data_IF_057038818615
#
_entry.id   IF_057038818615
#
_cell.length_a   1.000
_cell.length_b   1.000
_cell.length_c   1.000
_cell.angle_alpha   90.00
_cell.angle_beta   90.00
_cell.angle_gamma   90.00
#
_symmetry.space_group_name_H-M   'P 1'
#
loop_
_entity.id
_entity.type
_entity.pdbx_description
1 polymer ?
#
# COMPACT_ATOMS: atom_id res chain seq x y z
N UNK A 1 -24.49 -28.64 -71.90
CA UNK A 1 -25.78 -27.74 -71.56
C UNK A 1 -25.84 -28.34 -70.46
N UNK A 2 -25.90 -28.68 -68.83
CA UNK A 2 -26.50 -28.57 -67.67
C UNK A 2 -26.41 -30.12 -67.15
N UNK A 3 -25.07 -30.24 -66.39
CA UNK A 3 -24.95 -30.19 -64.84
C UNK A 3 -25.77 -31.93 -64.00
N UNK A 4 -24.54 -32.25 -63.49
CA UNK A 4 -24.27 -33.45 -63.15
C UNK A 4 -24.66 -33.26 -61.40
N UNK A 5 -26.33 -33.31 -61.38
CA UNK A 5 -27.10 -33.80 -59.95
C UNK A 5 -26.37 -34.98 -59.21
N UNK A 6 -25.12 -35.21 -58.75
CA UNK A 6 -24.73 -36.47 -57.92
C UNK A 6 -24.97 -36.25 -56.70
N UNK A 7 -26.10 -37.12 -56.08
CA UNK A 7 -26.97 -37.29 -55.18
C UNK A 7 -25.86 -37.97 -54.08
N UNK A 8 -25.09 -37.02 -53.51
CA UNK A 8 -24.00 -37.83 -52.49
C UNK A 8 -25.17 -37.71 -50.83
N UNK A 9 -25.07 -39.36 -50.37
CA UNK A 9 -25.56 -39.98 -48.98
C UNK A 9 -25.19 -38.97 -47.58
N UNK A 10 -26.02 -38.36 -47.26
CA UNK A 10 -25.61 -37.64 -46.09
C UNK A 10 -24.52 -38.40 -45.05
N UNK A 11 -23.53 -37.65 -44.67
CA UNK A 11 -22.41 -38.21 -44.06
C UNK A 11 -22.72 -38.68 -42.72
N UNK A 12 -22.48 -39.48 -41.84
CA UNK A 12 -22.57 -39.65 -40.52
C UNK A 12 -22.54 -38.46 -39.46
N UNK A 13 -21.61 -37.82 -40.22
CA UNK A 13 -21.38 -36.10 -39.51
C UNK A 13 -22.77 -35.42 -39.80
N UNK A 14 -23.11 -35.26 -40.60
CA UNK A 14 -24.59 -34.74 -41.38
C UNK A 14 -25.55 -35.06 -40.39
N UNK A 15 -25.77 -36.59 -39.94
CA UNK A 15 -27.05 -36.86 -38.63
C UNK A 15 -26.68 -36.60 -37.81
N UNK A 16 -25.59 -36.84 -37.15
CA UNK A 16 -25.17 -36.02 -35.78
C UNK A 16 -25.65 -34.16 -35.73
N UNK A 17 -25.49 -33.68 -36.65
CA UNK A 17 -25.91 -32.36 -36.85
C UNK A 17 -26.87 -32.33 -36.84
N UNK A 18 -27.81 -33.10 -37.50
CA UNK A 18 -29.07 -32.65 -37.80
C UNK A 18 -30.02 -33.43 -36.39
N UNK A 19 -29.43 -34.56 -35.51
CA UNK A 19 -29.76 -34.80 -34.20
C UNK A 19 -29.48 -33.86 -33.02
N UNK A 20 -28.06 -33.10 -33.36
CA UNK A 20 -27.85 -31.69 -32.47
C UNK A 20 -28.78 -30.94 -32.86
N UNK A 21 -29.23 -30.73 -33.75
CA UNK A 21 -30.16 -29.51 -33.88
C UNK A 21 -31.66 -29.69 -33.22
N UNK A 22 -32.38 -30.70 -33.77
CA UNK A 22 -33.41 -31.28 -33.13
C UNK A 22 -33.80 -31.21 -31.80
N UNK A 23 -32.10 -31.82 -30.82
CA UNK A 23 -32.12 -31.89 -29.30
C UNK A 23 -32.47 -30.15 -28.89
N UNK A 24 -31.35 -29.20 -29.98
CA UNK A 24 -31.36 -28.00 -29.37
C UNK A 24 -32.96 -27.40 -29.04
N UNK A 25 -33.76 -27.60 -30.34
CA UNK A 25 -35.12 -27.15 -30.92
C UNK A 25 -35.81 -28.10 -29.34
N UNK A 26 -35.76 -28.80 -29.82
CA UNK A 26 -36.38 -29.28 -28.19
C UNK A 26 -36.08 -29.05 -26.91
N UNK A 27 -34.56 -28.71 -26.36
CA UNK A 27 -34.43 -27.92 -25.61
C UNK A 27 -34.67 -26.60 -25.19
N UNK A 28 -34.95 -25.84 -26.74
CA UNK A 28 -35.56 -24.56 -26.30
C UNK A 28 -37.14 -24.58 -25.93
N UNK A 29 -37.69 -25.23 -26.78
CA UNK A 29 -39.18 -25.81 -26.56
C UNK A 29 -39.17 -25.43 -24.98
N UNK A 30 -38.41 -26.85 -24.66
CA UNK A 30 -39.05 -27.46 -23.26
C UNK A 30 -39.01 -25.66 -21.84
N UNK A 31 -37.59 -24.77 -22.49
CA UNK A 31 -37.43 -23.53 -21.88
C UNK A 31 -38.40 -23.15 -21.70
N UNK A 32 -38.79 -22.66 -22.97
CA UNK A 32 -39.97 -21.92 -22.94
C UNK A 32 -41.07 -21.77 -22.23
N UNK A 33 -41.52 -23.45 -22.30
CA UNK A 33 -42.93 -23.84 -21.53
C UNK A 33 -42.66 -23.96 -19.93
N UNK A 34 -41.38 -23.88 -19.68
CA UNK A 34 -40.99 -23.85 -18.13
C UNK A 34 -40.72 -22.28 -17.65
N UNK A 35 -40.69 -21.40 -18.61
CA UNK A 35 -40.64 -19.60 -18.33
C UNK A 35 -41.97 -19.43 -18.78
N UNK A 36 -42.78 -20.47 -19.00
CA UNK A 36 -45.11 -19.97 -18.92
C UNK A 36 -44.94 -20.73 -17.81
N UNK A 37 -44.65 -21.85 -17.62
CA UNK A 37 -45.15 -22.28 -15.97
C UNK A 37 -44.96 -21.48 -14.82
N UNK A 38 -43.44 -20.84 -15.08
CA UNK A 38 -43.09 -19.90 -13.88
C UNK A 38 -43.71 -18.82 -13.67
N UNK A 39 -43.88 -18.05 -14.94
CA UNK A 39 -45.02 -16.85 -14.92
C UNK A 39 -46.47 -17.20 -14.17
N UNK A 40 -46.93 -18.51 -14.27
CA UNK A 40 -48.35 -18.85 -14.23
C UNK A 40 -48.68 -19.21 -12.59
N UNK A 41 -47.28 -19.75 -12.33
CA UNK A 41 -47.14 -19.85 -10.71
C UNK A 41 -46.89 -18.72 -9.82
N UNK A 42 -45.97 -17.71 -10.53
CA UNK A 42 -45.79 -16.51 -10.27
C UNK A 42 -47.33 -15.88 -9.39
N UNK A 43 -48.17 -15.70 -11.08
CA UNK A 43 -49.49 -14.54 -11.09
C UNK A 43 -50.12 -16.11 -9.98
N UNK A 44 -50.41 -16.85 -9.82
CA UNK A 44 -51.38 -17.64 -8.73
C UNK A 44 -50.77 -17.13 -7.38
N UNK A 45 -49.55 -17.01 -7.67
CA UNK A 45 -48.51 -16.60 -5.80
C UNK A 45 -48.73 -15.42 -5.42
N UNK A 46 -48.78 -15.04 -6.49
CA UNK A 46 -49.62 -12.94 -6.69
C UNK A 46 -51.01 -12.40 -6.23
N UNK A 47 -52.03 -13.72 -6.48
CA UNK A 47 -53.18 -13.19 -5.99
C UNK A 47 -53.23 -13.82 -4.92
N UNK A 48 -52.85 -15.35 -4.55
CA UNK A 48 -52.71 -15.90 -3.05
C UNK A 48 -52.36 -14.95 -2.33
N UNK A 49 -51.02 -14.03 -2.76
CA UNK A 49 -50.26 -13.01 -1.59
C UNK A 49 -51.73 -11.44 -1.29
N UNK A 50 -52.10 -11.11 -2.37
CA UNK A 50 -53.07 -10.11 -2.36
C UNK A 50 -54.00 -10.73 -1.61
N UNK A 51 -55.03 -12.04 -1.96
CA UNK A 51 -55.95 -12.18 -0.86
C UNK A 51 -55.97 -12.23 0.62
N UNK A 52 -54.41 -12.94 0.87
CA UNK A 52 -54.00 -12.87 2.11
C UNK A 52 -53.71 -11.58 2.39
N UNK A 53 -53.39 -10.61 2.62
CA UNK A 53 -52.78 -9.28 2.62
C UNK A 53 -54.56 -8.29 2.45
N UNK A 54 -55.03 -8.42 1.75
CA UNK A 54 -56.21 -7.85 2.05
C UNK A 54 -57.42 -8.43 3.37
N UNK A 55 -57.14 -10.05 3.62
CA UNK A 55 -58.19 -10.42 4.57
C UNK A 55 -57.26 -9.77 6.14
N UNK A 56 -56.23 -9.75 6.04
CA UNK A 56 -55.17 -9.17 7.09
C UNK A 56 -55.54 -7.34 7.25
N UNK A 57 -55.75 -6.59 6.29
CA UNK A 57 -56.29 -5.24 6.49
C UNK A 57 -57.24 -4.86 6.99
N UNK A 58 -58.54 -5.73 7.24
CA UNK A 58 -59.35 -5.18 8.16
C UNK A 58 -59.50 -5.16 9.71
N UNK A 59 -58.22 -5.52 10.13
CA UNK A 59 -58.03 -5.19 11.47
C UNK A 59 -57.11 -4.55 12.07
N UNK A 60 -57.53 -3.67 12.49
CA UNK A 60 -56.85 -2.42 12.92
C UNK A 60 -55.43 -1.81 12.81
N UNK A 61 -54.74 -1.71 11.65
CA UNK A 61 -53.13 -1.75 11.61
C UNK A 61 -52.37 0.00 12.12
N UNK A 62 -53.17 0.58 12.51
CA UNK A 62 -52.84 2.02 12.88
C UNK A 62 -52.31 2.08 14.00
N UNK A 63 -52.26 0.95 14.96
CA UNK A 63 -51.51 1.14 16.16
C UNK A 63 -50.39 0.59 16.47
N UNK A 64 -50.99 -0.82 15.95
CA UNK A 64 -49.86 -1.89 15.40
C UNK A 64 -48.44 -1.16 14.55
N UNK A 65 -48.79 -0.54 13.53
CA UNK A 65 -47.65 -0.25 12.47
C UNK A 65 -46.74 1.06 13.71
N UNK A 66 -47.87 2.18 14.25
CA UNK A 66 -47.28 2.74 15.29
C UNK A 66 -46.06 2.22 15.90
N UNK A 67 -46.78 1.47 16.72
CA UNK A 67 -45.41 0.71 17.74
C UNK A 67 -44.59 -0.06 17.24
N UNK A 68 -44.60 -0.59 15.79
CA UNK A 68 -43.57 -0.81 15.36
C UNK A 68 -42.38 0.08 14.80
N UNK A 69 -42.84 1.32 13.98
CA UNK A 69 -42.54 2.36 13.65
C UNK A 69 -41.49 3.27 14.94
N UNK A 70 -42.34 3.05 16.09
CA UNK A 70 -41.93 3.58 17.33
C UNK A 70 -40.15 2.56 17.66
N UNK A 71 -40.66 1.40 17.61
CA UNK A 71 -39.65 0.04 18.04
C UNK A 71 -38.06 0.05 16.88
N UNK A 72 -38.73 0.73 15.52
CA UNK A 72 -37.62 0.35 14.76
C UNK A 72 -37.01 1.60 14.64
N UNK A 73 -37.67 3.26 15.10
CA UNK A 73 -36.90 4.78 15.36
C UNK A 73 -36.24 4.10 16.83
N UNK A 74 -36.83 3.42 17.75
CA UNK A 74 -35.27 2.98 19.22
C UNK A 74 -34.20 2.34 18.31
N UNK A 75 -34.21 1.44 17.80
CA UNK A 75 -33.36 0.44 17.06
C UNK A 75 -32.20 1.64 16.09
N UNK A 76 -33.20 2.01 15.68
CA UNK A 76 -32.32 2.80 14.48
C UNK A 76 -31.58 3.84 16.02
N UNK A 77 -32.01 4.81 16.56
CA UNK A 77 -31.64 5.39 17.41
C UNK A 77 -30.32 4.82 18.32
N UNK A 78 -30.25 3.46 18.62
CA UNK A 78 -29.69 2.39 19.22
C UNK A 78 -28.25 2.06 18.60
N UNK A 79 -28.42 2.01 17.48
CA UNK A 79 -27.44 1.94 16.45
C UNK A 79 -26.81 3.00 16.10
N UNK A 80 -27.45 4.01 15.38
CA UNK A 80 -26.78 5.32 15.55
C UNK A 80 -25.74 5.76 17.09
N UNK A 81 -26.17 5.80 18.03
CA UNK A 81 -25.54 5.80 19.24
C UNK A 81 -24.37 5.14 19.35
N UNK A 82 -24.67 3.50 19.15
CA UNK A 82 -23.46 2.74 18.81
C UNK A 82 -22.24 3.22 17.85
N UNK A 83 -22.89 3.49 16.60
CA UNK A 83 -21.99 4.05 15.53
C UNK A 83 -21.27 5.28 15.89
N UNK A 84 -21.98 5.95 16.50
CA UNK A 84 -21.52 7.55 16.88
C UNK A 84 -20.33 7.13 17.63
N UNK A 85 -20.54 6.25 19.30
CA UNK A 85 -19.75 6.18 20.07
C UNK A 85 -18.85 5.17 19.53
N UNK A 86 -18.56 4.21 18.62
CA UNK A 86 -17.36 3.61 17.98
C UNK A 86 -16.39 4.38 17.05
N UNK A 87 -16.99 5.67 16.49
CA UNK A 87 -16.33 6.30 15.51
C UNK A 87 -15.88 7.52 16.63
N UNK A 88 -16.01 8.25 17.76
CA UNK A 88 -15.12 8.79 18.72
C UNK A 88 -14.15 8.20 19.15
N UNK A 89 -14.47 6.70 19.64
CA UNK A 89 -13.31 5.93 20.16
C UNK A 89 -11.83 6.10 18.86
N UNK A 90 -12.56 5.24 17.61
CA UNK A 90 -11.83 5.91 16.61
C UNK A 90 -10.75 6.77 15.96
N UNK A 91 -11.85 7.91 16.29
CA UNK A 91 -11.05 9.35 16.64
C UNK A 91 -9.68 9.30 17.54
N UNK A 92 -10.23 9.36 18.39
CA UNK A 92 -9.40 9.48 20.10
C UNK A 92 -8.09 8.26 19.59
N UNK A 93 -8.40 7.02 19.40
CA UNK A 93 -7.06 6.10 19.02
C UNK A 93 -6.44 6.74 17.74
N UNK A 94 -6.88 7.35 16.33
CA UNK A 94 -6.47 8.18 15.75
C UNK A 94 -5.32 9.53 16.43
N UNK A 95 -5.52 10.03 17.00
CA UNK A 95 -5.15 11.07 18.08
C UNK A 95 -3.83 10.29 18.68
N UNK A 96 -4.07 9.39 19.22
CA UNK A 96 -2.90 8.87 20.00
C UNK A 96 -1.88 8.62 19.38
N UNK A 97 -2.45 7.90 17.63
CA UNK A 97 -1.58 7.24 16.96
C UNK A 97 -0.62 8.35 16.29
N UNK A 98 -0.97 9.53 16.05
CA UNK A 98 -0.32 10.83 15.61
C UNK A 98 0.87 11.10 16.59
N UNK A 99 0.80 10.69 18.23
CA UNK A 99 2.80 9.93 18.33
C UNK A 99 3.74 9.80 18.45
N UNK A 100 3.21 8.55 17.17
CA UNK A 100 3.82 7.65 16.38
C UNK A 100 4.11 6.44 17.17
N UNK A 101 3.92 6.24 18.39
CA UNK A 101 4.16 4.96 18.83
C UNK A 101 2.59 4.55 19.95
N UNK A 102 2.31 3.39 19.79
CA UNK A 102 0.74 3.10 20.51
C UNK A 102 0.93 1.37 20.71
N UNK A 103 0.95 1.15 22.18
CA UNK A 103 0.39 -0.11 22.15
C UNK A 103 -1.34 -0.51 22.12
N UNK A 104 -0.87 -2.18 21.64
CA UNK A 104 -2.53 -2.70 21.55
C UNK A 104 -2.46 -4.35 22.10
N UNK A 105 -3.39 -5.07 22.12
CA UNK A 105 -3.09 -6.78 22.65
C UNK A 105 -3.78 -7.09 21.66
N UNK A 106 -3.17 -8.22 21.60
CA UNK A 106 -3.17 -9.26 20.60
C UNK A 106 -2.89 -10.75 20.86
N UNK A 107 -3.74 -11.44 20.77
CA UNK A 107 -3.65 -13.12 21.20
C UNK A 107 -3.06 -13.03 22.50
N UNK A 108 -3.49 -12.10 23.45
CA UNK A 108 -2.56 -12.49 25.11
C UNK A 108 -1.49 -11.85 24.75
N UNK A 109 -0.91 -11.19 23.62
CA UNK A 109 0.58 -10.33 23.49
C UNK A 109 0.67 -8.93 23.42
N UNK A 110 1.18 -7.88 24.17
CA UNK A 110 1.27 -6.79 24.37
C UNK A 110 2.42 -6.55 22.61
N UNK A 111 1.50 -6.14 22.19
CA UNK A 111 1.88 -5.35 20.43
C UNK A 111 2.13 -3.40 21.11
N UNK A 112 2.81 -3.75 20.23
CA UNK A 112 3.74 -1.94 19.62
C UNK A 112 3.63 -2.30 18.20
N UNK A 113 2.89 -0.56 18.03
CA UNK A 113 2.96 -0.01 16.61
C UNK A 113 3.89 0.84 16.70
N UNK A 114 4.53 1.02 16.04
CA UNK A 114 5.90 2.23 15.43
C UNK A 114 4.92 2.79 14.03
N UNK A 115 4.85 3.94 14.23
CA UNK A 115 3.94 4.64 13.10
C UNK A 115 5.51 5.32 11.95
N UNK A 116 5.34 5.22 11.21
CA UNK A 116 6.36 6.02 10.43
C UNK A 116 5.85 7.46 9.62
N UNK A 117 6.61 8.74 8.77
CA UNK A 117 5.65 9.35 8.88
C UNK A 117 7.26 10.15 8.09
N UNK A 118 7.00 10.70 7.06
CA UNK A 118 8.04 11.80 6.26
C UNK A 118 6.75 12.49 5.06
N UNK A 119 7.07 13.57 5.32
CA UNK A 119 6.61 15.41 4.45
C UNK A 119 5.84 15.09 4.99
N UNK A 120 4.58 15.13 6.13
CA UNK A 120 3.23 15.07 6.84
C UNK A 120 2.51 14.23 6.22
N UNK A 121 3.03 13.24 5.75
CA UNK A 121 2.35 11.86 5.06
C UNK A 121 2.85 11.10 6.61
N UNK A 122 1.80 9.55 6.60
CA UNK A 122 2.19 8.56 7.04
C UNK A 122 2.34 7.69 6.17
N UNK A 123 3.45 6.64 6.95
CA UNK A 123 3.91 5.48 5.65
C UNK A 123 3.22 4.27 6.91
N UNK A 124 3.95 3.14 6.06
CA UNK A 124 3.44 1.57 6.29
C UNK A 124 3.85 1.66 8.43
N UNK A 125 3.10 1.43 9.01
CA UNK A 125 3.56 1.10 11.03
C UNK A 125 4.32 -0.47 10.30
N UNK A 126 5.25 -0.14 11.44
CA UNK A 126 6.19 -1.43 12.14
C UNK A 126 5.40 -1.94 13.05
N UNK A 127 5.50 -3.39 13.32
CA UNK A 127 4.83 -3.70 14.42
C UNK A 127 6.57 -5.21 15.37
N UNK A 128 6.15 -4.64 16.84
CA UNK A 128 7.08 -5.39 17.98
C UNK A 128 6.07 -5.96 18.70
N UNK A 129 5.52 -7.71 18.82
CA UNK A 129 4.84 -8.22 19.30
C UNK A 129 5.81 -8.88 21.01
N UNK A 130 5.34 -8.35 21.73
CA UNK A 130 6.17 -8.67 23.05
C UNK A 130 5.76 -9.93 24.12
N UNK A 131 6.58 -11.11 23.63
CA UNK A 131 5.34 -11.96 24.82
C UNK A 131 5.67 -11.81 26.43
N UNK A 132 3.89 -11.60 26.91
CA UNK A 132 3.90 -11.35 27.92
C UNK A 132 3.64 -12.82 28.64
N UNK A 133 4.58 -13.47 29.61
CA UNK A 133 4.28 -14.68 30.03
C UNK A 133 3.49 -14.49 31.39
N UNK A 134 2.77 -15.44 31.56
CA UNK A 134 1.31 -15.40 32.83
C UNK A 134 1.77 -14.88 34.11
N UNK A 135 3.13 -15.21 34.08
CA UNK A 135 4.06 -14.52 35.41
C UNK A 135 3.95 -12.87 35.12
N UNK A 136 3.47 -12.10 35.99
CA UNK A 136 4.22 -10.53 36.06
C UNK A 136 5.46 -10.43 36.51
N UNK A 137 6.88 -10.83 36.07
CA UNK A 137 8.20 -10.75 36.32
C UNK A 137 8.60 -10.15 35.27
N UNK A 138 8.66 -9.50 35.61
CA UNK A 138 9.76 -8.00 34.56
C UNK A 138 11.24 -8.30 34.11
N UNK A 139 11.32 -9.22 34.06
CA UNK A 139 12.09 -10.53 33.68
C UNK A 139 12.09 -11.31 32.81
N UNK A 140 11.02 -11.38 32.00
CA UNK A 140 10.73 -12.68 31.16
C UNK A 140 9.89 -12.01 30.12
N UNK A 141 9.72 -10.40 29.76
CA UNK A 141 9.33 -10.14 28.37
C UNK A 141 10.07 -10.03 27.64
N UNK A 142 9.79 -10.95 26.42
CA UNK A 142 10.80 -11.38 25.15
C UNK A 142 10.21 -10.93 23.88
N UNK A 143 10.65 -10.27 22.79
CA UNK A 143 10.49 -10.33 21.58
C UNK A 143 9.67 -11.40 20.55
N UNK A 144 8.42 -11.60 20.94
CA UNK A 144 7.85 -13.00 19.74
C UNK A 144 7.94 -12.65 18.58
N UNK A 145 7.83 -11.85 18.05
CA UNK A 145 7.93 -11.29 16.59
C UNK A 145 7.53 -9.79 16.19
N UNK A 146 8.39 -9.65 14.87
CA UNK A 146 8.42 -8.00 14.33
C UNK A 146 8.26 -8.12 12.87
N UNK A 147 7.80 -7.15 12.32
CA UNK A 147 7.76 -6.78 10.97
C UNK A 147 8.89 -5.67 10.96
N UNK A 148 9.70 -5.57 11.65
CA UNK A 148 10.93 -4.72 11.83
C UNK A 148 12.06 -5.03 10.50
N UNK A 149 12.96 -4.36 9.85
CA UNK A 149 13.70 -4.84 8.71
C UNK A 149 14.72 -5.32 8.93
N UNK A 150 15.55 -6.42 8.44
CA UNK A 150 16.05 -6.95 8.98
C UNK A 150 17.95 -6.44 9.54
N UNK A 151 18.35 -5.19 8.83
CA UNK A 151 19.10 -4.76 8.82
C UNK A 151 19.19 -3.70 10.13
N UNK A 152 17.98 -3.73 10.94
CA UNK A 152 17.72 -3.11 12.30
C UNK A 152 18.43 -4.14 13.33
N UNK A 153 19.16 -4.45 13.91
CA UNK A 153 20.05 -5.31 15.02
C UNK A 153 19.06 -5.29 16.21
N UNK A 154 17.59 -5.86 15.83
CA UNK A 154 16.30 -5.79 16.94
C UNK A 154 16.89 -6.54 18.10
N UNK A 155 17.64 -7.65 17.92
CA UNK A 155 17.83 -8.79 19.06
C UNK A 155 18.82 -7.87 20.37
N UNK A 156 20.07 -7.68 19.08
CA UNK A 156 21.19 -6.76 19.92
C UNK A 156 20.55 -5.49 21.14
N UNK A 157 19.64 -5.20 20.54
CA UNK A 157 18.89 -3.92 21.30
C UNK A 157 17.96 -4.32 22.46
N UNK A 158 17.26 -5.20 22.38
CA UNK A 158 16.33 -6.15 23.19
C UNK A 158 17.09 -6.63 24.23
N UNK A 159 18.39 -7.29 23.94
CA UNK A 159 19.39 -7.96 24.78
C UNK A 159 19.81 -6.50 25.66
N UNK A 160 20.23 -5.70 25.15
CA UNK A 160 20.64 -4.47 26.03
C UNK A 160 19.77 -3.81 26.62
N UNK A 161 18.78 -3.70 26.19
CA UNK A 161 17.63 -2.86 26.65
C UNK A 161 16.57 -3.43 27.50
N UNK A 162 16.02 -4.88 26.90
CA UNK A 162 14.86 -5.34 28.11
C UNK A 162 16.28 -6.20 29.04
N UNK A 163 15.92 -6.06 30.48
CA UNK A 163 14.41 -6.00 31.29
C UNK A 163 14.09 -4.60 31.46
N UNK A 164 15.18 -3.57 31.13
CA UNK A 164 15.36 -2.43 32.36
C UNK A 164 14.99 -0.93 31.69
N UNK A 165 14.68 -1.01 30.54
CA UNK A 165 14.06 0.09 29.73
C UNK A 165 13.72 0.19 28.48
N UNK A 166 12.02 -0.19 28.61
CA UNK A 166 11.42 -0.64 27.48
C UNK A 166 11.27 0.46 26.87
N UNK A 167 10.99 1.87 27.11
CA UNK A 167 10.64 3.25 26.33
C UNK A 167 12.21 3.74 25.49
N UNK A 168 13.20 3.43 26.24
CA UNK A 168 14.27 3.72 25.73
C UNK A 168 14.42 2.75 24.28
N UNK A 169 14.57 1.56 24.41
CA UNK A 169 14.52 0.42 23.16
C UNK A 169 13.63 0.75 22.02
N UNK A 170 12.19 1.20 22.39
CA UNK A 170 11.37 1.85 21.55
C UNK A 170 11.88 2.94 20.66
N UNK A 171 12.45 4.37 21.48
CA UNK A 171 12.66 5.10 21.15
C UNK A 171 13.62 5.31 20.20
N UNK A 172 14.61 3.98 20.29
CA UNK A 172 15.58 4.37 19.71
C UNK A 172 15.42 3.12 18.28
N UNK A 173 14.47 2.77 18.32
CA UNK A 173 13.79 1.63 17.68
C UNK A 173 12.97 2.35 15.98
N UNK A 174 12.34 2.99 16.80
CA UNK A 174 11.64 4.33 16.24
C UNK A 174 12.46 5.07 15.50
N UNK A 175 13.59 6.08 15.88
CA UNK A 175 14.48 6.45 15.15
C UNK A 175 15.26 5.95 14.05
N UNK A 176 15.52 4.66 14.21
CA UNK A 176 16.21 3.83 12.96
C UNK A 176 15.17 4.08 12.23
N UNK A 177 13.98 3.63 12.12
CA UNK A 177 12.49 3.46 11.43
C UNK A 177 12.38 4.63 10.62
N UNK A 178 12.24 5.58 11.49
CA UNK A 178 12.56 7.47 10.77
C UNK A 178 13.45 7.42 9.81
N UNK A 179 14.57 7.33 10.11
CA UNK A 179 15.66 7.42 9.19
C UNK A 179 15.55 6.75 8.11
N UNK A 180 15.28 5.39 8.50
CA UNK A 180 15.39 4.47 6.84
C UNK A 180 13.81 5.19 6.41
N UNK A 181 13.14 5.15 6.74
CA UNK A 181 11.34 5.75 5.56
C UNK A 181 12.07 7.15 5.31
N UNK A 182 12.44 8.24 5.95
CA UNK A 182 12.83 9.50 5.41
C UNK A 182 14.36 9.41 4.24
N UNK A 183 15.14 8.18 3.98
CA UNK A 183 15.95 8.29 3.40
C UNK A 183 15.22 7.45 1.87
N UNK A 184 14.82 6.33 2.19
CA UNK A 184 13.80 5.98 1.27
C UNK A 184 12.86 6.40 0.76
N UNK A 185 12.35 7.88 1.21
CA UNK A 185 11.25 8.47 0.46
C UNK A 185 12.43 9.69 0.04
N UNK A 186 13.20 10.23 0.12
CA UNK A 186 14.08 11.23 -0.28
C UNK A 186 14.46 10.67 -1.77
N UNK A 187 15.39 9.23 -1.69
CA UNK A 187 15.80 8.53 -2.76
C UNK A 187 14.07 8.57 -4.06
N UNK A 188 13.27 8.11 -3.60
CA UNK A 188 12.13 8.42 -4.61
C UNK A 188 11.73 9.59 -4.71
N UNK A 189 11.92 10.45 -4.11
CA UNK A 189 11.28 12.05 -4.78
C UNK A 189 12.20 12.28 -5.66
N UNK A 190 13.73 12.06 -5.33
CA UNK A 190 14.78 12.47 -6.57
C UNK A 190 14.84 11.65 -8.05
N UNK A 191 14.72 10.62 -7.59
CA UNK A 191 13.54 9.47 -8.77
C UNK A 191 12.91 10.37 -9.34
N UNK A 192 11.45 10.45 -9.46
CA UNK A 192 10.70 11.21 -9.76
C UNK A 192 10.87 12.65 -10.27
N UNK A 193 11.45 13.04 -9.60
CA UNK A 193 12.04 14.76 -10.39
C UNK A 193 13.04 14.13 -11.37
N UNK A 194 13.82 13.67 -11.15
CA UNK A 194 15.13 13.30 -12.55
C UNK A 194 14.33 12.09 -13.58
N UNK A 195 13.64 11.73 -13.79
CA UNK A 195 12.79 11.03 -14.52
C UNK A 195 12.36 11.28 -16.01
N UNK A 196 12.28 13.06 -16.19
CA UNK A 196 12.10 14.15 -17.24
C UNK A 196 13.39 14.38 -17.32
N UNK A 197 14.85 14.51 -16.49
CA UNK A 197 15.69 15.01 -16.86
C UNK A 197 16.58 13.88 -17.86
N UNK A 198 17.28 14.57 -18.99
CA UNK A 198 18.29 13.98 -19.76
C UNK A 198 19.61 14.24 -19.18
N UNK A 199 19.66 14.64 -18.40
CA UNK A 199 21.27 15.30 -17.90
C UNK A 199 21.67 13.80 -16.55
N UNK A 200 20.62 13.42 -16.22
CA UNK A 200 20.28 12.49 -14.82
C UNK A 200 20.43 10.91 -15.37
N UNK A 201 21.79 10.20 -14.93
CA UNK A 201 22.08 8.64 -15.33
C UNK A 201 21.55 8.09 -14.62
N UNK A 202 21.35 8.10 -13.23
CA UNK A 202 20.56 7.20 -12.37
C UNK A 202 20.77 7.00 -11.02
N UNK A 203 20.09 7.09 -10.31
CA UNK A 203 20.49 6.55 -8.20
C UNK A 203 20.63 5.10 -8.56
N UNK A 204 22.13 4.68 -7.95
CA UNK A 204 22.01 3.56 -7.77
C UNK A 204 21.89 3.50 -5.97
N UNK A 205 20.76 2.95 -5.58
CA UNK A 205 21.30 2.57 -3.72
C UNK A 205 21.08 1.30 -3.89
N UNK A 206 22.44 0.47 -3.83
CA UNK A 206 22.32 -0.85 -4.00
C UNK A 206 21.95 -1.74 -2.71
N UNK A 207 21.76 -0.88 -1.55
CA UNK A 207 21.75 -1.94 -0.51
C UNK A 207 20.26 -1.57 0.11
N UNK A 208 20.04 -2.50 0.33
CA UNK A 208 18.53 -2.57 1.34
C UNK A 208 18.17 -1.47 2.18
N UNK A 209 18.84 -1.24 2.42
CA UNK A 209 19.04 -0.34 4.15
C UNK A 209 19.15 1.13 3.43
N UNK A 210 19.18 1.47 2.13
CA UNK A 210 19.41 3.01 1.55
C UNK A 210 20.29 3.51 2.47
N UNK A 211 21.28 2.93 2.91
CA UNK A 211 23.14 3.40 3.77
C UNK A 211 23.94 4.15 2.61
N UNK A 212 23.75 3.22 1.60
CA UNK A 212 25.24 3.92 0.61
C UNK A 212 24.14 4.40 -1.10
N UNK A 213 24.34 5.42 -0.95
CA UNK A 213 23.52 5.67 -2.61
C UNK A 213 24.33 6.74 -3.02
N UNK A 214 24.86 6.39 -4.37
CA UNK A 214 25.13 7.11 -5.27
C UNK A 214 24.51 8.05 -6.40
N UNK A 215 24.44 8.59 -6.53
CA UNK A 215 23.76 9.74 -7.64
C UNK A 215 25.09 10.02 -9.12
N UNK A 216 24.54 9.43 -10.18
CA UNK A 216 25.32 9.86 -11.10
C UNK A 216 24.60 11.17 -12.12
N UNK A 217 25.28 12.25 -12.52
CA UNK A 217 24.78 13.66 -13.74
C UNK A 217 25.79 13.27 -14.26
N UNK A 218 25.47 13.67 -15.81
CA UNK A 218 25.81 13.82 -17.19
C UNK A 218 25.60 15.65 -17.05
N UNK A 219 26.71 16.10 -17.92
CA UNK A 219 27.22 17.06 -18.14
C UNK A 219 27.66 16.87 -19.49
N UNK A 220 26.89 18.04 -20.26
CA UNK A 220 26.94 18.34 -21.44
C UNK A 220 28.39 19.75 -21.35
N UNK A 221 29.89 19.09 -21.47
CA UNK A 221 30.80 20.42 -21.98
C UNK A 221 30.70 20.89 -23.22
N UNK A 222 30.64 22.30 -23.31
CA UNK A 222 30.81 22.98 -24.85
C UNK A 222 32.04 22.60 -24.74
N UNK A 223 32.97 22.47 -25.66
CA UNK A 223 34.27 22.78 -26.08
C UNK A 223 33.78 22.53 -27.81
N UNK A 224 34.49 23.82 -28.20
CA UNK A 224 35.15 24.25 -29.34
C UNK A 224 35.53 23.15 -30.41
N UNK A 225 34.97 22.75 -31.21
CA UNK A 225 34.95 22.10 -32.55
C UNK A 225 36.70 20.92 -32.71
N UNK A 226 36.82 19.73 -32.23
CA UNK A 226 37.55 18.64 -33.43
C UNK A 226 36.91 17.24 -33.30
N UNK A 227 36.59 16.70 -32.08
CA UNK A 227 36.27 15.46 -31.83
C UNK A 227 34.88 15.08 -31.29
N UNK A 228 34.31 14.64 -32.33
CA UNK A 228 32.50 13.85 -32.42
C UNK A 228 32.99 12.64 -31.82
N UNK A 229 33.86 11.93 -30.36
CA UNK A 229 33.54 11.09 -29.81
C UNK A 229 33.13 11.37 -28.25
N UNK A 230 31.85 11.58 -27.73
CA UNK A 230 30.97 11.25 -27.32
C UNK A 230 31.47 11.95 -25.65
N UNK A 231 32.21 13.10 -25.17
CA UNK A 231 32.85 13.04 -23.96
C UNK A 231 31.77 14.21 -23.12
N UNK A 232 30.72 13.16 -22.70
CA UNK A 232 29.93 12.94 -21.52
C UNK A 232 30.61 12.84 -20.42
N UNK A 233 30.81 14.18 -19.34
CA UNK A 233 31.26 14.29 -18.05
C UNK A 233 30.48 14.28 -17.65
N UNK A 234 30.83 12.89 -16.48
CA UNK A 234 29.90 12.41 -15.49
C UNK A 234 30.04 12.82 -13.87
N UNK A 235 29.28 13.47 -13.75
CA UNK A 235 29.72 13.92 -11.63
C UNK A 235 29.05 12.63 -11.13
N UNK A 236 30.01 12.22 -9.92
CA UNK A 236 29.75 11.32 -9.94
C UNK A 236 29.03 11.63 -8.08
N UNK A 237 28.55 11.25 -7.02
CA UNK A 237 28.35 11.97 -5.66
C UNK A 237 27.84 10.61 -4.78
N UNK A 238 28.95 10.01 -3.99
CA UNK A 238 28.67 8.75 -2.74
C UNK A 238 27.95 9.57 -1.70
N UNK A 239 26.84 9.12 -1.25
CA UNK A 239 25.97 9.04 -0.29
C UNK A 239 26.29 8.18 0.86
N UNK A 240 26.89 8.20 1.64
CA UNK A 240 27.10 7.05 2.64
C UNK A 240 26.87 7.56 4.14
N UNK A 241 25.95 7.03 4.95
CA UNK A 241 24.95 7.47 5.91
C UNK A 241 25.91 5.91 7.18
N UNK A 242 26.96 6.16 7.61
CA UNK A 242 27.65 4.97 8.69
C UNK A 242 26.57 5.21 9.92
N UNK A 243 26.05 6.24 10.19
CA UNK A 243 24.71 6.27 11.19
C UNK A 243 23.47 5.71 10.90
N UNK A 244 22.70 4.82 11.06
CA UNK A 244 21.70 4.39 10.01
C UNK A 244 20.41 5.34 10.79
N UNK A 245 20.80 6.11 11.82
CA UNK A 245 19.70 6.90 12.82
C UNK A 245 19.79 8.11 12.09
N UNK A 246 20.98 8.28 11.43
CA UNK A 246 20.51 9.45 10.65
C UNK A 246 19.69 9.63 9.39
N UNK A 247 18.99 10.68 9.02
CA UNK A 247 18.47 11.28 8.39
C UNK A 247 19.22 11.50 7.25
N UNK A 248 20.26 12.43 7.28
CA UNK A 248 21.66 13.06 5.84
C UNK A 248 22.61 11.97 6.28
N UNK A 249 23.54 12.08 5.17
CA UNK A 249 24.45 11.67 4.97
C UNK A 249 25.64 11.87 6.16
N UNK A 250 26.18 11.01 6.75
CA UNK A 250 27.43 11.57 7.31
C UNK A 250 28.41 11.62 6.50
N UNK A 251 28.94 11.11 5.95
CA UNK A 251 30.13 11.31 4.68
C UNK A 251 29.22 11.48 3.28
N UNK A 252 29.64 12.24 2.36
CA UNK A 252 29.67 12.14 0.88
C UNK A 252 31.10 12.79 0.35
N UNK A 253 31.21 11.74 -0.81
CA UNK A 253 32.23 11.49 -1.30
C UNK A 253 31.87 11.95 -2.88
N UNK A 254 33.15 13.17 -3.68
CA UNK A 254 32.28 13.56 -4.92
C UNK A 254 33.60 13.25 -6.16
N UNK A 255 33.53 12.47 -7.13
CA UNK A 255 34.26 12.19 -8.38
C UNK A 255 33.88 12.98 -9.02
N UNK A 256 34.72 14.36 -9.12
CA UNK A 256 34.62 15.42 -10.31
C UNK A 256 35.55 15.49 -11.20
N UNK A 257 35.28 14.76 -12.67
CA UNK A 257 36.17 14.92 -13.38
C UNK A 257 37.28 16.25 -13.87
N UNK A 258 37.97 16.23 -14.14
CA UNK A 258 39.74 17.41 -13.72
C UNK A 258 38.35 18.84 -14.66
N UNK A 259 38.06 18.19 -16.06
CA UNK A 259 37.80 19.26 -16.73
C UNK A 259 35.91 20.22 -16.32
N UNK A 260 35.55 19.71 -15.73
CA UNK A 260 34.52 20.76 -14.97
C UNK A 260 34.65 21.40 -13.41
N UNK A 261 36.03 20.92 -12.74
CA UNK A 261 36.46 20.97 -11.09
C UNK A 261 36.73 22.57 -10.83
N UNK A 262 36.25 23.23 -12.52
CA UNK A 262 36.68 25.08 -12.62
C UNK A 262 35.05 25.39 -12.17
N UNK A 263 34.13 24.81 -12.07
CA UNK A 263 32.59 25.16 -12.36
C UNK A 263 31.71 24.75 -11.04
N UNK A 264 32.35 23.40 -10.11
CA UNK A 264 32.01 22.68 -8.90
C UNK A 264 33.05 22.42 -7.98
N UNK A 265 33.20 23.00 -6.81
CA UNK A 265 33.38 22.99 -5.86
C UNK A 265 32.86 21.40 -5.07
N UNK A 266 33.79 20.55 -5.17
CA UNK A 266 33.46 19.49 -4.48
C UNK A 266 33.59 19.59 -2.77
N UNK A 267 34.04 21.00 -2.57
CA UNK A 267 33.40 20.99 -0.53
C UNK A 267 31.83 21.42 -0.53
N UNK A 268 31.54 22.29 -1.58
CA UNK A 268 30.01 22.72 -1.28
C UNK A 268 29.59 22.05 -1.71
N UNK A 269 29.40 20.98 -2.83
CA UNK A 269 28.56 19.57 -2.90
C UNK A 269 28.88 18.86 -1.72
N UNK A 270 29.81 18.38 -0.92
CA UNK A 270 29.37 17.87 0.05
C UNK A 270 28.99 18.48 1.45
N UNK A 271 29.23 19.48 1.56
CA UNK A 271 28.22 20.57 2.61
C UNK A 271 27.05 20.53 2.39
N UNK A 272 26.85 20.79 0.87
CA UNK A 272 24.84 20.32 0.80
C UNK A 272 24.25 19.38 0.79
N UNK A 273 24.81 18.32 0.47
CA UNK A 273 24.43 17.23 0.58
C UNK A 273 24.31 16.47 2.31
N UNK A 274 25.61 17.13 2.97
CA UNK A 274 25.02 17.20 4.33
C UNK A 274 24.17 17.72 5.12
N UNK A 275 23.83 18.71 4.53
CA UNK A 275 22.74 19.98 5.25
C UNK A 275 21.44 19.99 4.87
N UNK A 276 21.41 19.95 3.35
CA UNK A 276 20.26 20.19 3.27
C UNK A 276 19.11 18.12 2.55
N UNK A 277 17.95 18.23 2.47
CA UNK A 277 17.34 17.34 1.63
C UNK A 277 18.03 17.03 0.27
N UNK A 278 17.49 15.45 0.40
CA UNK A 278 18.30 14.90 -0.73
C UNK A 278 17.87 15.84 -2.12
N UNK A 279 16.21 16.00 -2.53
CA UNK A 279 16.26 17.28 -3.46
C UNK A 279 16.38 18.61 -3.62
N UNK A 280 16.80 18.83 -2.70
CA UNK A 280 17.01 20.26 -2.22
C UNK A 280 18.61 20.47 -2.38
N UNK A 281 19.36 19.71 -1.81
CA UNK A 281 20.70 19.94 -2.44
C UNK A 281 21.01 19.49 -3.84
N UNK A 282 20.28 18.17 -4.27
CA UNK A 282 20.78 18.43 -5.35
C UNK A 282 20.06 19.66 -6.86
N UNK A 283 18.82 19.89 -6.64
CA UNK A 283 18.37 21.00 -7.69
C UNK A 283 19.65 22.47 -7.12
N UNK A 284 19.93 22.63 -5.89
CA UNK A 284 21.09 23.89 -5.43
C UNK A 284 22.15 23.37 -6.06
N UNK A 285 22.45 22.36 -6.45
CA UNK A 285 23.56 21.95 -7.72
C UNK A 285 23.54 22.26 -8.78
N UNK A 286 22.47 21.34 -9.22
CA UNK A 286 22.53 20.87 -10.68
C UNK A 286 21.34 21.87 -11.54
N UNK A 287 20.64 22.34 -10.75
CA UNK A 287 19.26 23.52 -11.75
C UNK A 287 19.73 24.45 -11.78
N UNK A 288 21.18 25.09 -11.97
CA UNK A 288 21.60 26.61 -12.44
C UNK A 288 21.43 26.35 -14.27
#
# INVERSE_FOLDING_TARGET
MLEDDDTFLPTPQDRLKADISDLRHRLNKAREEKQRLEREIMEERIGYIAATRFSEEIRDTTRYKASQMTQIQQQILEQWMAVSSARCVQEIVGYYRLAGRTTFQFQGNTGIRLETYYKAKYYEPYYLLLSNPASMKYNSISVAQHTIPFFIPVQEMVDTFLPHDMEALLRILHVFLLAYVSRREQVEELGVYCKERASFVGISAERKAKDHIILAEKIDVEQDKEDKDNNNTTIRVELIYDDLTSEYPTKVKTSIPSLIQTTYDTKEIETKFQTYKLLDAYKTIFSA
#
